data_IF_724477164758
#
_entry.id   IF_724477164758
#
_cell.length_a   1.000
_cell.length_b   1.000
_cell.length_c   1.000
_cell.angle_alpha   90.00
_cell.angle_beta   90.00
_cell.angle_gamma   90.00
#
_symmetry.space_group_name_H-M   'P 1'
#
loop_
_entity.id
_entity.type
_entity.pdbx_description
1 polymer ?
#
# COMPACT_ATOMS: atom_id res chain seq x y z
N UNK A 1 -10.72 -5.22 13.84
CA UNK A 1 -10.46 -5.20 12.44
C UNK A 1 -8.83 -5.44 12.52
N UNK A 2 -8.40 -5.33 11.45
CA UNK A 2 -7.05 -5.17 11.38
C UNK A 2 -6.49 -3.96 10.85
N UNK A 3 -5.95 -3.17 11.75
CA UNK A 3 -5.79 -1.71 11.38
C UNK A 3 -4.55 -1.35 11.71
N UNK A 4 -3.86 -0.41 10.91
CA UNK A 4 -2.50 -0.05 10.73
C UNK A 4 -2.64 1.45 10.42
N UNK A 5 -1.05 1.79 10.51
CA UNK A 5 -1.14 3.50 10.10
C UNK A 5 0.26 3.80 8.74
N UNK A 6 -0.23 4.34 8.11
CA UNK A 6 0.89 4.70 7.39
C UNK A 6 1.35 6.18 7.83
N UNK A 7 2.53 6.92 7.80
CA UNK A 7 3.23 8.07 7.84
C UNK A 7 3.87 8.87 6.91
N UNK A 8 3.43 9.54 6.51
CA UNK A 8 4.33 10.30 5.06
C UNK A 8 3.89 11.92 5.16
N UNK A 9 5.27 12.57 5.39
CA UNK A 9 5.41 14.21 5.71
C UNK A 9 4.86 14.50 6.86
N UNK A 10 5.33 13.24 7.97
CA UNK A 10 4.88 13.83 9.12
C UNK A 10 3.45 13.85 9.64
N UNK A 11 2.25 13.35 8.87
CA UNK A 11 1.08 13.13 8.58
C UNK A 11 0.78 11.57 8.78
N UNK A 12 -0.10 11.35 9.55
CA UNK A 12 -0.50 9.79 9.99
C UNK A 12 -2.18 9.75 8.90
N UNK A 13 -2.11 8.23 8.63
CA UNK A 13 -3.17 8.17 8.08
C UNK A 13 -3.47 7.15 8.58
N UNK A 14 -4.82 6.69 8.30
CA UNK A 14 -5.45 5.26 9.18
C UNK A 14 -5.40 4.01 7.65
N UNK A 15 -5.08 2.99 7.78
CA UNK A 15 -5.53 2.04 6.60
C UNK A 15 -6.15 0.50 7.57
N UNK A 16 -7.38 0.29 6.59
CA UNK A 16 -8.54 -0.80 7.02
C UNK A 16 -7.64 -1.85 6.13
N UNK A 17 -7.08 -3.00 6.63
CA UNK A 17 -6.42 -4.06 6.22
C UNK A 17 -7.48 -5.51 6.46
N UNK A 18 -7.19 -6.27 4.99
CA UNK A 18 -7.75 -7.22 4.64
C UNK A 18 -7.34 -8.36 5.47
N UNK A 19 -8.02 -9.62 5.85
CA UNK A 19 -7.56 -10.72 6.79
C UNK A 19 -7.39 -11.57 5.80
N UNK A 20 -6.20 -11.69 5.58
CA UNK A 20 -5.25 -12.79 4.55
C UNK A 20 -3.57 -13.20 4.94
N UNK A 21 -2.98 -13.99 4.35
CA UNK A 21 -1.62 -14.42 4.77
C UNK A 21 -0.70 -13.35 4.72
N UNK A 22 -0.83 -12.30 3.29
CA UNK A 22 0.04 -11.48 3.02
C UNK A 22 -0.01 -9.80 4.05
N UNK A 23 -1.46 -9.77 4.38
CA UNK A 23 -1.67 -8.90 5.54
C UNK A 23 -0.39 -9.14 7.18
N UNK A 24 -0.99 -10.89 7.11
CA UNK A 24 -0.64 -11.24 8.33
C UNK A 24 1.29 -11.25 8.41
N UNK A 25 1.77 -11.28 7.05
CA UNK A 25 3.16 -11.94 6.69
C UNK A 25 3.65 -10.30 6.81
N UNK A 26 3.02 -9.17 6.31
CA UNK A 26 3.34 -7.70 6.30
C UNK A 26 3.32 -7.42 7.13
N UNK A 27 2.43 -7.47 8.11
CA UNK A 27 2.28 -7.08 10.12
C UNK A 27 3.77 -7.44 10.48
N UNK A 28 3.90 -8.81 10.71
CA UNK A 28 4.92 -9.02 11.21
C UNK A 28 6.42 -8.32 11.16
N UNK A 29 6.76 -7.38 9.69
CA UNK A 29 7.46 -6.68 9.38
C UNK A 29 7.49 -5.27 10.13
N UNK A 30 6.45 -4.63 10.31
CA UNK A 30 6.24 -3.53 11.06
C UNK A 30 6.94 -3.31 12.23
N UNK A 31 7.14 -2.26 12.55
CA UNK A 31 7.04 -0.98 11.72
C UNK A 31 8.16 -1.38 10.69
N UNK A 32 7.84 -0.22 9.97
CA UNK A 32 8.86 -0.11 8.55
C UNK A 32 8.72 0.60 7.79
N UNK A 33 9.75 1.30 7.22
CA UNK A 33 10.09 2.73 6.61
C UNK A 33 10.81 2.55 5.34
N UNK A 34 9.58 2.81 4.16
CA UNK A 34 9.95 2.45 2.61
C UNK A 34 10.31 3.70 1.67
N UNK A 35 11.80 4.02 1.15
CA UNK A 35 11.65 4.87 0.05
C UNK A 35 10.73 4.28 -1.31
N UNK A 36 9.30 4.68 -1.61
CA UNK A 36 8.61 4.47 -2.17
C UNK A 36 8.69 5.41 -3.65
N UNK A 37 8.97 4.88 -4.82
CA UNK A 37 9.16 5.27 -6.22
C UNK A 37 7.60 6.11 -6.98
N UNK A 38 8.21 6.90 -7.64
CA UNK A 38 6.49 6.84 -8.40
C UNK A 38 6.66 6.26 -9.27
N UNK A 39 5.74 5.77 -10.05
CA UNK A 39 5.67 4.99 -11.46
C UNK A 39 4.64 5.68 -11.92
N UNK A 40 4.46 6.20 -13.29
CA UNK A 40 3.30 6.76 -14.13
C UNK A 40 2.54 8.22 -13.93
N UNK A 41 2.96 8.39 -12.15
CA UNK A 41 2.11 9.45 -11.51
C UNK A 41 1.03 8.92 -11.12
N UNK A 42 0.60 7.47 -10.83
CA UNK A 42 -0.53 7.14 -9.91
C UNK A 42 -0.26 6.30 -8.95
N UNK A 43 0.75 5.66 -8.88
CA UNK A 43 1.34 4.80 -8.14
C UNK A 43 2.21 5.19 -7.32
N UNK A 44 2.62 4.51 -5.78
CA UNK A 44 4.16 4.44 -5.23
C UNK A 44 4.43 3.39 -5.16
N UNK A 45 5.70 2.59 -5.66
CA UNK A 45 5.98 1.19 -5.30
C UNK A 45 7.22 1.04 -4.73
N UNK A 46 7.65 -0.30 -4.07
CA UNK A 46 8.61 -1.06 -3.55
C UNK A 46 8.99 -2.43 -3.65
N UNK A 47 9.65 -2.10 -3.90
CA UNK A 47 10.32 -3.83 -4.06
C UNK A 47 10.67 -4.06 -2.34
N UNK A 48 10.15 -5.11 -2.01
CA UNK A 48 10.56 -5.81 -0.56
C UNK A 48 11.53 -7.03 -1.07
N UNK A 49 12.95 -6.76 0.18
CA UNK A 49 13.78 -7.70 -0.14
C UNK A 49 13.30 -9.63 0.44
N UNK A 50 12.81 -9.34 1.34
CA UNK A 50 11.94 -11.05 1.02
C UNK A 50 10.27 -10.62 0.63
N UNK A 51 10.48 -11.24 0.05
CA UNK A 51 8.57 -11.69 -0.60
C UNK A 51 7.31 -12.55 0.36
N UNK A 52 6.44 -11.86 0.02
CA UNK A 52 5.50 -12.21 1.29
C UNK A 52 4.44 -13.63 0.52
N UNK A 53 3.91 -14.29 1.34
CA UNK A 53 2.82 -14.84 0.47
C UNK A 53 1.56 -14.17 -0.45
N UNK A 54 1.36 -14.35 -1.84
CA UNK A 54 0.65 -13.83 -2.59
C UNK A 54 -0.55 -14.69 -2.86
N UNK A 55 -1.41 -14.20 -3.32
CA UNK A 55 -3.28 -14.81 -3.52
C UNK A 55 -3.49 -13.76 -4.50
N UNK A 56 -2.33 -13.63 -5.41
CA UNK A 56 -3.14 -12.87 -6.41
C UNK A 56 -4.19 -13.06 -7.57
N UNK A 57 -5.05 -12.37 -7.60
CA UNK A 57 -6.58 -12.16 -7.96
C UNK A 57 -6.40 -11.20 -9.02
N UNK A 58 -7.51 -11.27 -10.37
CA UNK A 58 -7.73 -10.02 -11.25
C UNK A 58 -8.70 -9.24 -10.12
N UNK A 59 -7.95 -7.99 -10.03
CA UNK A 59 -9.14 -7.27 -8.97
C UNK A 59 -9.85 -6.15 -9.78
N UNK A 60 -10.05 -6.19 -11.00
CA UNK A 60 -10.86 -5.56 -11.96
C UNK A 60 -10.19 -3.76 -11.93
N UNK A 61 -10.83 -3.36 -10.82
CA UNK A 61 -10.42 -2.20 -10.97
C UNK A 61 -9.86 -1.53 -9.25
N UNK A 62 -8.80 -0.17 -9.33
CA UNK A 62 -8.07 0.09 -8.24
C UNK A 62 -8.71 1.56 -7.70
N UNK A 63 -8.62 1.70 -6.69
CA UNK A 63 -9.03 3.33 -6.04
C UNK A 63 -7.95 3.68 -5.75
N UNK A 64 -7.93 5.44 -5.17
CA UNK A 64 -7.40 6.28 -4.99
C UNK A 64 -7.10 5.53 -3.17
N UNK A 65 -5.99 5.20 -2.14
CA UNK A 65 -5.85 4.68 -1.28
C UNK A 65 -5.02 2.96 -1.16
N UNK A 66 -5.87 2.36 -2.15
CA UNK A 66 -5.71 1.24 -2.53
C UNK A 66 -3.86 0.66 -1.79
N UNK A 67 -3.66 -0.31 -1.10
CA UNK A 67 -3.03 -0.92 -0.83
C UNK A 67 -2.72 -2.27 -1.35
N UNK A 68 -2.22 -2.87 -2.46
CA UNK A 68 -1.75 -4.21 -2.97
C UNK A 68 -0.12 -4.75 -3.40
N UNK A 69 -0.39 -5.95 -3.35
CA UNK A 69 0.96 -6.71 -3.69
C UNK A 69 0.74 -7.24 -5.05
N UNK A 70 1.90 -6.77 -6.11
CA UNK A 70 2.26 -7.34 -6.67
C UNK A 70 3.29 -8.14 -7.22
N UNK A 71 2.77 -9.35 -8.00
CA UNK A 71 4.21 -10.94 -7.31
C UNK A 71 3.85 -10.99 -6.00
N UNK A 72 5.03 -10.67 -5.50
CA UNK A 72 5.19 -11.53 -4.28
C UNK A 72 6.10 -10.69 -3.46
N UNK A 73 6.50 -9.46 -4.21
CA UNK A 73 7.48 -8.60 -3.04
C UNK A 73 7.41 -7.34 -3.48
N UNK A 74 6.77 -6.83 -4.73
CA UNK A 74 6.20 -5.06 -5.13
C UNK A 74 5.01 -4.71 -4.22
N UNK A 75 5.20 -3.99 -3.53
CA UNK A 75 4.26 -3.34 -2.65
C UNK A 75 3.91 -1.98 -3.09
N UNK A 76 2.75 -1.69 -4.21
CA UNK A 76 2.29 -0.94 -4.53
C UNK A 76 1.17 -0.05 -3.87
N UNK A 77 1.01 1.24 -3.77
CA UNK A 77 0.22 2.27 -2.97
C UNK A 77 -0.06 3.05 -3.89
N UNK A 78 -1.71 2.64 -4.42
CA UNK A 78 -2.52 4.01 -5.39
C UNK A 78 -3.08 5.20 -4.82
N UNK A 79 -2.96 6.19 -5.58
CA UNK A 79 -3.15 7.41 -5.20
C UNK A 79 -4.44 8.03 -6.09
N UNK A 80 -4.63 7.40 -7.30
CA UNK A 80 -5.56 7.38 -8.44
C UNK A 80 -6.44 6.21 -8.54
N UNK A 81 -7.80 6.86 -9.28
CA UNK A 81 -8.76 5.23 -9.32
C UNK A 81 -8.93 4.97 -11.15
N UNK A 82 -8.38 3.69 -11.05
CA UNK A 82 -8.37 3.11 -12.80
C UNK A 82 -8.77 2.05 -12.92
N UNK A 83 -9.33 1.44 -14.21
CA UNK A 83 -9.20 -0.41 -14.40
C UNK A 83 -8.02 -1.20 -14.93
N UNK A 84 -8.04 -2.19 -14.37
CA UNK A 84 -6.47 -3.04 -14.71
C UNK A 84 -7.17 -4.12 -14.87
N UNK A 85 -6.08 -5.09 -16.13
CA UNK A 85 -6.24 -6.32 -15.94
C UNK A 85 -5.66 -7.59 -15.55
N UNK A 86 -4.40 -6.82 -14.83
CA UNK A 86 -3.49 -6.75 -13.53
C UNK A 86 -3.57 -7.76 -12.62
N UNK A 87 -2.85 -8.96 -12.37
CA UNK A 87 -3.31 -9.21 -10.59
C UNK A 87 -2.58 -9.00 -9.44
N UNK A 88 -3.30 -8.84 -8.44
CA UNK A 88 -2.73 -8.79 -7.12
C UNK A 88 -3.38 -9.01 -6.35
N UNK A 89 -2.39 -8.85 -5.13
CA UNK A 89 -3.19 -9.66 -3.59
C UNK A 89 -3.22 -8.21 -2.80
N UNK A 90 -4.23 -7.80 -2.27
CA UNK A 90 -5.21 -7.24 -1.64
C UNK A 90 -4.57 -7.05 -0.28
N UNK A 91 -4.02 -5.52 0.03
CA UNK A 91 -3.33 -5.77 1.38
C UNK A 91 -4.13 -5.11 2.29
N UNK A 92 -4.87 -3.70 1.73
CA UNK A 92 -5.85 -2.69 2.79
C UNK A 92 -5.98 -1.56 1.72
N UNK A 93 -7.00 -0.81 2.51
CA UNK A 93 -6.55 0.54 1.67
C UNK A 93 -6.65 1.99 3.43
N UNK A 94 -6.48 3.16 2.35
CA UNK A 94 -6.36 4.21 3.51
C UNK A 94 -7.85 4.80 3.71
N UNK A 95 -8.11 5.07 4.91
CA UNK A 95 -9.40 5.53 4.84
C UNK A 95 -9.65 7.00 4.56
N UNK A 96 -8.68 7.83 4.55
CA UNK A 96 -8.41 9.25 4.40
C UNK A 96 -7.76 9.74 2.68
N UNK A 97 -8.31 8.96 1.93
CA UNK A 97 -8.12 9.05 0.90
C UNK A 97 -7.45 10.62 0.19
N UNK A 98 -8.51 11.04 0.29
CA UNK A 98 -8.20 12.54 -0.22
C UNK A 98 -7.49 13.27 0.25
N UNK A 99 -7.08 13.08 1.75
CA UNK A 99 -6.34 14.06 2.44
C UNK A 99 -4.92 13.48 2.29
N UNK A 100 -4.50 11.86 1.85
CA UNK A 100 -3.70 11.21 2.00
C UNK A 100 -3.07 11.92 0.61
N UNK A 101 -3.71 11.25 -0.43
CA UNK A 101 -3.38 12.00 -1.71
C UNK A 101 -2.66 13.50 -1.89
N UNK A 102 -3.14 14.43 -1.12
CA UNK A 102 -3.19 15.69 -1.08
C UNK A 102 -1.58 16.20 -0.39
N UNK A 103 -1.05 15.18 0.12
CA UNK A 103 -0.26 15.31 0.66
C UNK A 103 1.08 14.42 0.49
N UNK A 104 0.85 13.38 -0.75
CA UNK A 104 1.77 12.68 -1.48
C UNK A 104 2.94 13.69 -2.26
N UNK A 105 4.28 14.18 -2.18
CA UNK A 105 4.98 14.73 -3.22
C UNK A 105 5.06 14.09 -4.09
N UNK A 106 5.34 14.53 -5.61
CA UNK A 106 5.78 13.80 -6.66
C UNK A 106 7.18 12.86 -6.64
N UNK A 107 7.98 12.08 -7.39
CA UNK A 107 8.69 11.28 -7.62
C UNK A 107 8.86 10.44 -6.01
N UNK A 108 10.15 10.12 -5.55
CA UNK A 108 10.22 9.30 -4.47
C UNK A 108 9.84 9.93 -3.16
N UNK A 109 9.21 9.38 -1.90
CA UNK A 109 8.79 9.41 -0.79
C UNK A 109 9.04 8.37 0.05
N UNK A 110 9.30 8.78 0.99
CA UNK A 110 9.76 8.48 2.63
C UNK A 110 8.19 8.01 3.20
N UNK A 111 8.07 6.59 3.23
CA UNK A 111 6.35 6.31 3.80
C UNK A 111 7.19 5.51 4.85
N UNK A 112 6.54 5.60 6.29
CA UNK A 112 6.19 4.63 7.25
C UNK A 112 5.59 3.97 7.49
N UNK A 113 4.98 2.67 7.77
CA UNK A 113 4.27 1.94 8.06
C UNK A 113 4.21 1.21 9.45
N UNK A 114 3.18 1.54 10.60
CA UNK A 114 2.84 0.94 11.87
C UNK A 114 1.79 0.29 12.00
N UNK A 115 2.64 -0.84 12.67
CA UNK A 115 0.96 -1.80 13.20
C UNK A 115 -0.20 -0.82 13.77
N UNK A 116 -0.89 -0.91 13.74
CA UNK A 116 -1.89 -0.40 14.67
C UNK A 116 -2.30 -0.74 15.43
N UNK A 117 -2.47 -0.17 16.75
CA UNK A 117 -3.18 -0.38 18.28
C UNK A 117 -4.42 -0.87 18.11
#
# INVERSE_FOLDING_TARGET
>A
MQEMTIEVGGQKFQVSLYDNETVRAFREKLPMTLDMEELHGNEKFYYLDEGLPANSENVGSIKAGDIMLFGSDCLVLFFEEFSTSYNYTRIGHIDEEEAFVSVLPGGTVEITFEAGE
#
